data_IF_186592513860
#
_entry.id   IF_186592513860
#
_cell.length_a   1.000
_cell.length_b   1.000
_cell.length_c   1.000
_cell.angle_alpha   90.00
_cell.angle_beta   90.00
_cell.angle_gamma   90.00
#
_symmetry.space_group_name_H-M   'P 1'
#
loop_
_entity.id
_entity.type
_entity.pdbx_description
1 polymer ?
#
# COMPACT_ATOMS: atom_id res chain seq x y z
N UNK A 1 -17.27 -10.22 -9.99
CA UNK A 1 -16.27 -8.93 -9.45
C UNK A 1 -15.43 -9.20 -8.91
N UNK A 2 -14.33 -9.33 -8.85
CA UNK A 2 -13.09 -10.02 -8.52
C UNK A 2 -12.14 -8.38 -7.91
N UNK A 3 -12.15 -8.58 -6.58
CA UNK A 3 -11.16 -7.66 -6.37
C UNK A 3 -10.02 -8.34 -5.84
N UNK A 4 -8.93 -8.18 -7.10
CA UNK A 4 -7.06 -8.78 -6.96
C UNK A 4 -6.76 -7.89 -6.12
N UNK A 5 -5.85 -8.37 -5.32
CA UNK A 5 -4.80 -7.56 -4.62
C UNK A 5 -3.47 -8.23 -4.85
N UNK A 6 -2.65 -7.05 -5.43
CA UNK A 6 -1.44 -7.34 -5.75
C UNK A 6 -0.24 -7.08 -4.84
N UNK A 7 0.25 -7.77 -4.74
CA UNK A 7 0.98 -7.21 -3.61
C UNK A 7 2.70 -7.61 -4.00
N UNK A 8 3.63 -6.19 -3.87
CA UNK A 8 5.11 -6.62 -4.42
C UNK A 8 5.80 -6.09 -2.86
N UNK A 9 6.85 -6.94 -2.94
CA UNK A 9 7.85 -6.18 -1.76
C UNK A 9 9.53 -6.57 -2.73
N UNK A 10 9.85 -5.35 -2.29
CA UNK A 10 11.29 -4.80 -2.69
C UNK A 10 11.88 -5.09 -1.35
N UNK A 11 13.01 -6.11 -1.37
CA UNK A 11 13.39 -6.45 -0.18
C UNK A 11 15.14 -5.78 0.12
N UNK A 12 15.42 -5.23 -0.82
CA UNK A 12 16.74 -4.26 -0.95
C UNK A 12 15.76 -2.70 -0.51
N UNK A 13 15.12 -2.52 -0.94
CA UNK A 13 14.59 -0.95 -0.39
C UNK A 13 13.56 -0.93 0.50
N UNK A 14 13.20 -2.54 1.03
CA UNK A 14 12.16 -2.65 2.22
C UNK A 14 11.08 -1.91 2.16
N UNK A 15 10.41 -1.92 1.01
CA UNK A 15 9.55 -1.11 0.17
C UNK A 15 8.65 -2.03 -0.33
N UNK A 16 7.02 -1.86 0.25
CA UNK A 16 5.67 -2.74 0.14
C UNK A 16 4.98 -2.22 -0.48
N UNK A 17 4.62 -2.55 -1.27
CA UNK A 17 3.47 -1.87 -2.43
C UNK A 17 2.43 -2.70 -2.59
N UNK A 18 1.02 -2.49 -2.44
CA UNK A 18 0.07 -3.25 -2.47
C UNK A 18 -1.05 -2.33 -3.37
N UNK A 19 -1.62 -3.29 -4.85
CA UNK A 19 -2.43 -2.62 -5.51
C UNK A 19 -3.79 -3.57 -5.02
N UNK A 20 -5.18 -2.66 -5.39
CA UNK A 20 -6.02 -3.40 -5.89
C UNK A 20 -6.63 -3.17 -7.17
N UNK A 21 -6.93 -4.28 -7.56
CA UNK A 21 -8.42 -3.95 -8.61
C UNK A 21 -7.50 -3.93 -9.75
N UNK A 22 -7.63 -3.80 -10.85
CA UNK A 22 -7.07 -3.79 -12.53
C UNK A 22 -5.86 -2.82 -12.49
N UNK A 23 -4.65 -2.57 -13.29
CA UNK A 23 -3.44 -1.81 -13.90
C UNK A 23 -4.25 -1.04 -14.28
N UNK A 24 -4.16 0.57 -13.24
CA UNK A 24 -4.68 1.40 -14.19
C UNK A 24 -3.86 3.06 -14.38
N UNK A 25 -3.97 4.14 -14.98
CA UNK A 25 -3.12 5.07 -14.65
C UNK A 25 -3.27 5.29 -13.57
N UNK A 26 -1.98 6.18 -12.50
CA UNK A 26 -2.39 6.49 -11.22
C UNK A 26 -1.42 7.46 -10.68
N UNK A 27 -1.53 7.82 -9.94
CA UNK A 27 -0.10 8.73 -9.26
C UNK A 27 -0.03 8.66 -7.96
N UNK A 28 1.22 8.45 -7.33
CA UNK A 28 1.40 8.60 -5.92
C UNK A 28 1.24 9.80 -5.19
N UNK A 29 0.56 9.85 -3.56
CA UNK A 29 0.72 11.24 -2.92
C UNK A 29 1.37 10.70 -1.87
N UNK A 30 1.97 11.31 -1.27
CA UNK A 30 2.52 10.97 0.07
C UNK A 30 1.88 11.63 1.28
N UNK A 31 1.37 10.90 1.96
CA UNK A 31 0.45 10.92 3.29
C UNK A 31 1.41 11.10 4.31
N UNK A 32 2.22 11.04 4.39
CA UNK A 32 3.21 10.38 5.89
C UNK A 32 4.22 10.78 5.18
N UNK A 33 5.44 10.06 6.38
CA UNK A 33 7.03 9.71 5.98
C UNK A 33 6.56 7.92 5.75
N UNK A 34 7.02 8.09 4.61
CA UNK A 34 7.32 7.26 4.14
C UNK A 34 6.31 5.93 4.09
N UNK A 35 5.21 6.60 3.78
CA UNK A 35 3.71 6.52 3.36
C UNK A 35 3.45 7.04 2.30
N UNK A 36 2.78 6.13 1.14
CA UNK A 36 2.42 6.90 -0.48
C UNK A 36 1.10 6.24 -0.65
N UNK A 37 0.28 7.21 -0.88
CA UNK A 37 -1.30 6.27 -1.48
C UNK A 37 -1.11 6.67 -2.47
N UNK A 38 -1.67 5.36 -3.73
CA UNK A 38 -1.63 5.63 -5.21
C UNK A 38 -2.96 5.78 -5.37
N UNK A 39 -3.67 7.01 -6.22
CA UNK A 39 -4.73 7.13 -6.84
C UNK A 39 -4.90 6.90 -7.97
N UNK A 40 -6.00 6.66 -8.55
CA UNK A 40 -6.09 6.29 -10.00
C UNK A 40 -6.37 7.97 -10.42
N UNK A 41 -5.67 8.65 -11.94
CA UNK A 41 -5.66 9.18 -12.25
C UNK A 41 -7.45 9.80 -13.13
N UNK A 42 -8.01 9.33 -13.22
CA UNK A 42 -9.65 9.57 -13.66
C UNK A 42 -10.61 9.45 -12.57
N UNK A 43 -10.19 8.59 -11.55
CA UNK A 43 -11.26 8.79 -10.25
C UNK A 43 -10.69 9.31 -9.16
N UNK A 44 -9.70 9.28 -9.27
CA UNK A 44 -9.00 9.69 -7.87
C UNK A 44 -9.51 8.83 -6.69
N UNK A 45 -9.72 7.80 -6.85
CA UNK A 45 -10.05 6.66 -5.89
C UNK A 45 -8.93 6.26 -5.35
N UNK A 46 -8.76 5.68 -4.30
CA UNK A 46 -7.57 5.39 -3.46
C UNK A 46 -7.59 3.67 -4.29
N UNK A 47 -6.57 3.41 -5.08
CA UNK A 47 -6.43 1.87 -5.43
C UNK A 47 -4.78 1.53 -5.07
N UNK A 48 -4.09 1.87 -3.95
CA UNK A 48 -2.84 1.36 -3.97
C UNK A 48 -2.46 2.15 -2.93
N UNK A 49 -1.00 1.12 -2.17
CA UNK A 49 -0.50 2.09 -0.98
C UNK A 49 1.42 1.44 -0.99
N UNK A 50 1.89 2.46 -0.86
CA UNK A 50 3.63 2.13 -1.25
C UNK A 50 3.44 2.38 0.76
N UNK A 51 4.24 1.23 1.23
CA UNK A 51 5.17 1.45 2.55
C UNK A 51 6.76 1.56 2.87
N UNK A 52 7.43 2.88 2.92
CA UNK A 52 8.83 2.62 3.26
C UNK A 52 9.24 2.33 4.09
N UNK A 53 10.55 1.31 4.27
CA UNK A 53 10.70 0.81 5.71
C UNK A 53 9.84 -0.32 6.20
N UNK A 54 9.01 -0.82 5.31
CA UNK A 54 7.86 -1.88 6.00
C UNK A 54 8.31 -3.03 6.80
N UNK A 55 9.31 -3.51 7.00
CA UNK A 55 9.46 -4.60 8.37
C UNK A 55 9.80 -3.12 10.07
N UNK A 56 10.24 -2.51 9.57
CA UNK A 56 10.83 -1.61 10.64
C UNK A 56 9.10 -1.15 11.58
N UNK A 57 7.95 -0.86 10.42
CA UNK A 57 6.86 -0.43 11.01
C UNK A 57 6.13 -1.42 11.05
N UNK A 58 5.64 -3.03 10.79
CA UNK A 58 5.47 -4.05 10.77
C UNK A 58 5.67 -4.55 12.13
N UNK A 59 6.89 -3.91 12.81
CA UNK A 59 7.08 -4.66 14.28
C UNK A 59 5.81 -3.92 15.33
N UNK A 60 6.01 -2.65 14.92
CA UNK A 60 4.37 -1.18 15.39
C UNK A 60 3.43 -1.43 14.58
N UNK A 61 2.39 -2.32 14.54
CA UNK A 61 1.38 -2.17 13.46
C UNK A 61 0.31 -0.54 14.16
N UNK A 62 0.74 -0.17 15.06
CA UNK A 62 0.15 1.18 15.51
C UNK A 62 0.53 2.05 14.21
N UNK A 63 1.55 1.90 13.70
CA UNK A 63 2.14 3.10 12.98
C UNK A 63 1.85 2.66 11.62
N UNK A 64 1.05 1.26 11.09
CA UNK A 64 0.64 1.43 10.00
C UNK A 64 -1.28 1.61 10.04
N UNK A 65 -1.41 2.75 10.61
CA UNK A 65 -2.66 3.02 10.57
C UNK A 65 -3.74 3.90 9.38
N UNK A 66 -3.74 3.06 8.64
CA UNK A 66 -4.18 3.96 7.34
C UNK A 66 -5.59 3.89 6.95
N UNK A 67 -6.19 4.69 6.74
CA UNK A 67 -7.74 4.99 6.58
C UNK A 67 -7.75 4.62 4.69
N UNK A 68 -7.99 3.50 4.63
CA UNK A 68 -7.70 2.64 3.10
C UNK A 68 -9.55 2.16 2.76
N UNK A 69 -9.46 2.46 1.85
CA UNK A 69 -11.05 2.08 1.08
C UNK A 69 -11.32 0.24 1.37
N UNK A 70 -9.79 -0.31 1.59
CA UNK A 70 -9.93 -1.69 1.45
C UNK A 70 -9.14 -1.94 2.71
N UNK A 71 -9.19 -3.34 2.73
CA UNK A 71 -8.69 -3.60 3.93
C UNK A 71 -7.20 -4.85 3.75
N UNK A 72 -6.17 -4.58 4.39
CA UNK A 72 -5.01 -5.30 4.50
C UNK A 72 -4.74 -5.49 5.97
N UNK A 73 -4.25 -6.56 6.06
CA UNK A 73 -4.12 -7.80 7.45
C UNK A 73 -2.38 -7.22 7.18
N UNK A 74 -1.78 -6.27 7.46
CA UNK A 74 -0.29 -6.20 7.79
C UNK A 74 0.06 -7.03 8.30
N UNK A 75 -0.23 -8.07 9.59
CA UNK A 75 0.19 -8.47 10.52
C UNK A 75 0.29 -10.10 9.53
N UNK A 76 -0.37 -10.62 8.70
CA UNK A 76 -0.37 -11.77 7.98
C UNK A 76 0.52 -11.74 6.75
N UNK A 77 1.05 -10.47 6.46
CA UNK A 77 2.50 -10.26 5.52
C UNK A 77 3.37 -10.95 6.22
N UNK A 78 4.30 -11.93 5.43
CA UNK A 78 5.91 -12.24 5.58
C UNK A 78 6.94 -12.12 5.05
N UNK A 79 7.41 -10.71 5.45
CA UNK A 79 8.50 -10.38 4.26
C UNK A 79 9.94 -10.90 4.78
#
# INVERSE_FOLDING_TARGET
MNSQMRIYYDEEGDYLTIFVGESTPNYGEEVSSGITIFKDEETDEIIGVGILNFRKKARNLDEINLNLPFKVNFSALKV
#
